data_IF_108852025716
#
_entry.id   IF_108852025716
#
_cell.length_a   1.000
_cell.length_b   1.000
_cell.length_c   1.000
_cell.angle_alpha   90.00
_cell.angle_beta   90.00
_cell.angle_gamma   90.00
#
_symmetry.space_group_name_H-M   'P 1'
#
loop_
_entity.id
_entity.type
_entity.pdbx_description
1 polymer ?
#
# COMPACT_ATOMS: atom_id res chain seq x y z
N UNK A 1 22.96 7.45 15.33
CA UNK A 1 22.39 7.28 14.11
C UNK A 1 20.51 7.88 14.45
N UNK A 2 20.07 7.30 13.82
CA UNK A 2 18.46 7.86 13.67
C UNK A 2 17.31 6.18 14.34
N UNK A 3 16.34 6.84 14.89
CA UNK A 3 15.50 5.49 15.34
C UNK A 3 15.01 4.78 14.77
N UNK A 4 15.29 5.21 13.11
CA UNK A 4 14.55 4.63 12.06
C UNK A 4 15.86 3.34 11.11
N UNK A 5 17.23 3.69 11.51
CA UNK A 5 18.43 2.97 11.26
C UNK A 5 17.91 1.46 11.51
N UNK A 6 17.10 1.52 13.34
CA UNK A 6 17.52 0.18 13.86
C UNK A 6 16.40 -0.38 13.69
N UNK A 7 14.68 -0.05 12.89
CA UNK A 7 13.44 -0.46 13.40
C UNK A 7 13.84 -1.94 11.97
N UNK A 8 14.42 -2.12 11.28
CA UNK A 8 14.62 -3.63 10.32
C UNK A 8 15.34 -4.60 11.85
N UNK A 9 16.38 -4.10 13.06
CA UNK A 9 16.68 -5.21 14.12
C UNK A 9 15.73 -5.55 14.56
N UNK A 10 14.71 -4.45 15.02
CA UNK A 10 13.45 -4.86 15.84
C UNK A 10 12.36 -5.46 15.31
N UNK A 11 11.89 -4.64 14.19
CA UNK A 11 10.99 -6.02 13.68
C UNK A 11 11.30 -7.35 13.28
N UNK A 12 12.41 -7.79 13.44
CA UNK A 12 12.75 -9.35 13.24
C UNK A 12 12.46 -10.05 14.28
N UNK A 13 12.16 -8.97 15.33
CA UNK A 13 12.14 -9.94 16.70
C UNK A 13 10.80 -9.30 17.38
N UNK A 14 10.04 -8.53 16.87
CA UNK A 14 8.90 -7.59 17.46
C UNK A 14 8.45 -6.35 16.33
N UNK A 15 7.90 -7.11 15.29
CA UNK A 15 7.25 -6.32 14.09
C UNK A 15 6.32 -4.99 14.29
N UNK A 16 5.71 -5.16 15.37
CA UNK A 16 5.10 -3.82 15.83
C UNK A 16 5.53 -2.89 16.21
N UNK A 17 6.47 -3.09 17.22
CA UNK A 17 7.26 -2.07 17.67
C UNK A 17 8.19 -1.64 16.82
N UNK A 18 8.96 -2.47 15.53
CA UNK A 18 9.51 -1.85 14.62
C UNK A 18 8.77 -1.23 13.57
N UNK A 19 7.47 -1.34 13.36
CA UNK A 19 6.91 -0.79 12.97
C UNK A 19 6.67 1.04 13.08
N UNK A 20 6.36 0.54 14.65
CA UNK A 20 6.04 1.83 15.31
C UNK A 20 7.57 2.87 15.76
N UNK A 21 8.41 1.63 15.82
CA UNK A 21 9.95 2.54 15.61
C UNK A 21 10.02 3.23 14.52
N UNK A 22 9.69 2.87 13.23
CA UNK A 22 10.03 3.55 12.35
C UNK A 22 8.80 4.77 12.06
N UNK A 23 7.79 4.72 12.52
CA UNK A 23 6.92 5.66 12.86
C UNK A 23 6.76 7.20 13.21
N UNK A 24 5.97 8.02 13.35
CA UNK A 24 6.24 9.27 13.83
C UNK A 24 6.33 9.13 15.44
N UNK A 25 5.83 8.41 15.92
CA UNK A 25 6.55 7.90 17.02
C UNK A 25 7.21 7.57 17.30
N UNK A 26 8.30 7.18 16.67
CA UNK A 26 9.47 6.63 16.51
C UNK A 26 10.53 6.99 17.47
N UNK A 27 10.39 8.06 18.30
CA UNK A 27 11.74 8.63 19.34
C UNK A 27 11.10 7.87 20.80
N UNK A 28 9.65 8.28 20.97
CA UNK A 28 8.77 7.61 22.26
C UNK A 28 9.49 6.09 22.45
N UNK A 29 8.87 5.37 20.93
CA UNK A 29 8.76 3.73 20.79
C UNK A 29 10.57 3.48 21.27
N UNK A 30 11.55 4.56 20.94
CA UNK A 30 13.15 4.15 21.25
C UNK A 30 13.45 4.24 22.93
N UNK A 31 12.96 5.71 23.02
CA UNK A 31 13.05 5.49 24.80
C UNK A 31 12.56 4.10 25.53
N UNK A 32 11.04 4.01 25.06
CA UNK A 32 10.81 2.69 25.67
C UNK A 32 11.90 1.39 25.49
N UNK A 33 11.88 1.08 24.37
CA UNK A 33 12.93 0.19 24.19
C UNK A 33 13.85 0.07 25.12
N UNK A 34 14.83 1.34 24.78
CA UNK A 34 16.07 1.35 25.92
C UNK A 34 15.77 1.50 27.45
N UNK A 35 14.27 1.36 28.06
CA UNK A 35 13.96 1.82 29.26
C UNK A 35 14.03 0.11 29.30
N UNK A 36 13.48 -0.95 29.05
CA UNK A 36 13.12 -2.06 28.62
C UNK A 36 14.69 -3.27 28.42
N UNK A 37 15.21 -2.43 27.51
CA UNK A 37 16.50 -3.09 27.63
C UNK A 37 18.08 -2.88 28.94
N UNK A 38 17.40 -1.33 29.53
CA UNK A 38 18.04 -0.92 30.35
C UNK A 38 19.43 -0.19 29.77
N UNK A 39 19.20 0.57 28.54
CA UNK A 39 20.59 1.03 27.79
C UNK A 39 20.10 2.39 28.18
N UNK A 40 21.00 3.24 27.40
CA UNK A 40 21.24 4.53 27.21
C UNK A 40 19.99 4.45 25.97
N UNK A 41 19.45 5.91 26.02
CA UNK A 41 18.20 6.24 24.78
C UNK A 41 18.83 7.14 23.64
N UNK A 42 19.76 6.05 23.40
CA UNK A 42 20.56 5.99 21.64
C UNK A 42 20.37 5.11 21.13
N UNK A 43 19.95 5.28 19.88
CA UNK A 43 19.84 3.96 18.56
C UNK A 43 20.88 3.17 18.62
N UNK A 44 22.11 3.33 18.77
CA UNK A 44 23.54 2.85 18.45
C UNK A 44 23.61 1.91 19.52
N UNK A 45 23.20 2.21 20.90
CA UNK A 45 23.35 1.72 21.96
C UNK A 45 22.22 0.43 22.35
N UNK A 46 21.21 0.97 21.73
CA UNK A 46 19.80 -0.01 21.09
C UNK A 46 20.31 -1.04 20.37
N UNK A 47 20.62 -0.50 19.19
CA UNK A 47 21.38 -1.66 18.12
C UNK A 47 21.86 -2.70 18.83
N UNK A 48 23.43 -2.27 19.29
CA UNK A 48 24.02 -2.82 19.90
C UNK A 48 23.81 -3.64 20.74
N UNK A 49 22.77 -3.59 21.72
CA UNK A 49 22.28 -4.60 22.74
C UNK A 49 21.30 -5.93 21.89
N UNK A 50 20.33 -5.17 20.71
CA UNK A 50 19.91 -6.21 20.52
C UNK A 50 20.83 -7.33 19.63
N UNK A 51 21.75 -6.98 19.05
CA UNK A 51 22.66 -8.03 18.20
C UNK A 51 23.52 -8.54 18.99
N UNK A 52 23.85 -7.90 20.30
CA UNK A 52 25.12 -8.58 21.54
C UNK A 52 24.29 -9.57 22.96
N UNK A 53 22.81 -9.16 22.83
CA UNK A 53 21.80 -9.95 23.87
C UNK A 53 20.85 -10.22 23.20
N UNK A 54 20.96 -12.20 22.87
CA UNK A 54 20.09 -13.02 22.89
C UNK A 54 18.66 -12.66 24.03
N UNK A 55 18.81 -12.12 25.00
CA UNK A 55 17.64 -11.66 25.80
C UNK A 55 17.15 -10.77 25.63
N UNK A 56 17.81 -9.69 24.95
CA UNK A 56 17.33 -8.56 24.78
C UNK A 56 15.99 -9.29 23.58
N UNK A 57 16.41 -9.43 22.52
CA UNK A 57 15.31 -10.46 21.39
C UNK A 57 13.67 -10.87 22.87
N UNK A 58 13.99 -11.41 23.35
CA UNK A 58 13.26 -12.53 24.22
C UNK A 58 12.51 -11.20 24.89
N UNK A 59 13.03 -10.03 25.36
CA UNK A 59 12.67 -9.02 26.12
C UNK A 59 12.06 -7.87 25.21
N UNK A 60 12.76 -8.04 24.08
CA UNK A 60 11.43 -6.99 23.12
C UNK A 60 10.21 -7.49 22.46
N UNK A 61 9.76 -8.93 22.30
CA UNK A 61 8.86 -9.53 22.22
C UNK A 61 7.65 -9.50 23.27
N UNK A 62 8.39 -9.97 24.31
CA UNK A 62 7.76 -9.44 25.81
C UNK A 62 6.89 -8.24 25.93
N UNK A 63 7.88 -7.20 25.28
CA UNK A 63 7.36 -5.92 25.43
C UNK A 63 6.10 -5.31 24.27
N UNK A 64 6.55 -6.36 23.08
CA UNK A 64 5.64 -5.95 22.25
C UNK A 64 4.31 -6.64 22.44
N UNK A 65 3.99 -8.19 23.23
CA UNK A 65 3.15 -8.73 23.79
C UNK A 65 2.02 -7.92 24.83
N UNK A 66 2.66 -7.22 25.82
CA UNK A 66 2.57 -6.55 26.52
C UNK A 66 1.61 -4.97 26.23
N UNK A 67 1.84 -4.69 25.01
CA UNK A 67 1.41 -3.47 24.54
C UNK A 67 1.02 -3.93 23.02
N UNK A 68 0.54 -5.00 22.98
CA UNK A 68 0.19 -5.60 21.56
C UNK A 68 -1.22 -4.28 20.97
N UNK A 69 -2.26 -4.33 21.95
CA UNK A 69 -3.51 -3.84 21.52
C UNK A 69 -2.92 -2.25 21.66
N UNK A 70 -2.55 -1.91 22.31
CA UNK A 70 -1.69 -0.20 21.86
C UNK A 70 -0.82 0.07 20.62
N UNK A 71 -0.29 -0.61 20.59
CA UNK A 71 0.75 -0.84 19.44
C UNK A 71 -0.26 -0.85 17.91
N UNK A 72 -1.13 -1.53 18.06
CA UNK A 72 -1.71 -2.14 16.60
C UNK A 72 -2.99 -1.45 16.69
N UNK A 73 -3.17 -0.21 17.89
CA UNK A 73 -4.45 0.66 17.80
C UNK A 73 -3.66 1.77 17.28
N UNK A 74 -2.24 2.04 17.97
CA UNK A 74 -1.54 3.28 17.32
C UNK A 74 -0.85 3.25 15.39
N UNK A 75 -1.26 1.82 14.87
CA UNK A 75 -0.87 1.79 13.77
C UNK A 75 -2.02 2.10 13.07
N UNK A 76 -3.57 1.57 13.18
CA UNK A 76 -4.17 1.69 12.88
C UNK A 76 -4.67 3.20 12.67
N UNK A 77 -4.57 3.61 13.90
CA UNK A 77 -4.93 5.26 13.80
C UNK A 77 -3.87 6.21 12.85
N UNK A 78 -2.71 5.62 12.82
CA UNK A 78 -1.83 6.55 11.98
C UNK A 78 -2.11 6.14 10.84
N UNK A 79 -2.13 4.91 10.17
CA UNK A 79 -2.58 4.49 8.37
C UNK A 79 -4.03 5.49 8.76
N UNK A 80 -5.25 5.36 9.18
CA UNK A 80 -6.55 5.79 9.18
C UNK A 80 -6.34 7.61 8.96
N UNK A 81 -5.13 8.17 9.37
CA UNK A 81 -5.20 9.79 9.53
C UNK A 81 -4.24 10.13 8.68
N UNK A 82 -3.54 8.80 7.89
CA UNK A 82 -2.49 8.96 6.48
C UNK A 82 -3.78 8.79 5.28
N UNK A 83 -4.66 7.64 5.45
CA UNK A 83 -5.79 7.68 4.55
C UNK A 83 -6.76 8.66 4.17
N UNK A 84 -6.98 9.76 5.55
CA UNK A 84 -8.06 10.63 5.08
C UNK A 84 -6.85 11.58 4.85
N UNK A 85 -5.72 12.21 5.38
CA UNK A 85 -5.12 13.07 4.46
C UNK A 85 -4.78 12.94 2.90
N UNK A 86 -4.90 11.80 2.28
CA UNK A 86 -4.49 11.70 1.14
C UNK A 86 -5.87 12.14 0.80
N UNK A 87 -6.84 11.06 1.13
CA UNK A 87 -8.53 11.40 0.63
C UNK A 87 -8.16 12.98 0.30
N UNK A 88 -8.03 13.53 1.55
CA UNK A 88 -8.45 15.25 1.53
C UNK A 88 -7.48 15.88 0.16
N UNK A 89 -6.29 15.52 0.06
CA UNK A 89 -5.95 16.01 -1.40
C UNK A 89 -6.24 15.50 -2.55
N UNK A 90 -6.65 13.99 -2.77
CA UNK A 90 -7.72 13.37 -4.03
C UNK A 90 -9.02 14.21 -3.80
N UNK A 91 -9.73 14.90 -3.07
CA UNK A 91 -10.85 15.97 -3.35
C UNK A 91 -10.29 16.88 -3.57
N UNK A 92 -9.32 17.77 -3.17
CA UNK A 92 -8.89 18.97 -3.03
C UNK A 92 -8.55 19.17 -5.04
N UNK A 93 -7.49 18.14 -5.45
CA UNK A 93 -7.26 17.56 -6.55
C UNK A 93 -8.28 17.64 -7.88
N UNK A 94 -9.73 16.86 -7.45
CA UNK A 94 -11.21 16.70 -7.88
C UNK A 94 -11.86 17.80 -8.40
N UNK A 95 -11.15 19.02 -7.63
CA UNK A 95 -12.31 20.38 -7.59
C UNK A 95 -11.06 21.39 -7.81
N UNK A 96 -10.04 20.64 -8.32
CA UNK A 96 -9.30 21.74 -9.20
C UNK A 96 -9.61 22.00 -10.13
N UNK A 97 -9.20 24.01 -10.48
CA UNK A 97 -9.60 24.46 -11.70
C UNK A 97 -8.81 24.19 -12.79
N UNK A 98 -7.43 23.52 -12.63
CA UNK A 98 -6.71 23.15 -13.58
C UNK A 98 -7.48 21.72 -14.03
N UNK A 99 -7.72 21.84 -15.44
CA UNK A 99 -8.39 20.64 -16.40
C UNK A 99 -7.04 19.52 -16.31
N UNK A 100 -6.44 19.76 -16.29
CA UNK A 100 -4.88 18.62 -16.36
C UNK A 100 -5.10 17.77 -15.16
N UNK A 101 -5.19 18.60 -14.17
CA UNK A 101 -5.36 18.08 -12.34
C UNK A 101 -6.28 17.37 -12.42
N UNK A 102 -7.76 18.06 -12.23
CA UNK A 102 -8.87 17.64 -12.62
C UNK A 102 -9.24 15.90 -13.43
N UNK A 103 -8.55 16.00 -14.64
CA UNK A 103 -8.71 15.21 -15.53
C UNK A 103 -6.88 13.84 -15.50
N UNK A 104 -6.21 13.73 -14.86
CA UNK A 104 -4.78 12.84 -14.90
C UNK A 104 -5.89 11.40 -14.43
N UNK A 105 -6.10 11.36 -13.69
CA UNK A 105 -6.51 10.16 -13.17
C UNK A 105 -7.21 9.15 -14.30
N UNK A 106 -8.39 10.25 -14.68
CA UNK A 106 -9.06 9.46 -15.72
C UNK A 106 -8.67 9.32 -16.75
N UNK A 107 -7.86 10.13 -17.25
CA UNK A 107 -6.98 9.99 -18.68
C UNK A 107 -6.37 8.30 -19.14
N UNK A 108 -5.44 7.98 -18.01
CA UNK A 108 -5.12 6.75 -18.00
C UNK A 108 -5.96 5.89 -18.22
N UNK A 109 -7.38 5.71 -18.23
CA UNK A 109 -8.88 4.63 -18.95
C UNK A 109 -9.02 5.33 -20.08
N UNK A 110 -8.73 6.36 -20.03
CA UNK A 110 -8.71 7.05 -21.91
C UNK A 110 -7.57 6.66 -22.68
N UNK A 111 -6.68 7.01 -22.39
CA UNK A 111 -5.19 6.66 -23.26
C UNK A 111 -5.17 4.86 -23.28
N UNK A 112 -5.38 4.24 -22.39
CA UNK A 112 -5.27 3.07 -22.56
C UNK A 112 -6.99 2.41 -23.03
N UNK A 113 -7.75 2.45 -23.07
CA UNK A 113 -8.80 2.56 -24.17
C UNK A 113 -8.37 2.59 -25.82
N UNK A 114 -7.51 3.85 -25.71
CA UNK A 114 -7.52 4.08 -27.48
C UNK A 114 -6.45 3.59 -27.24
N UNK A 115 -5.83 3.11 -26.83
CA UNK A 115 -4.59 2.08 -27.04
C UNK A 115 -4.98 0.97 -27.88
N UNK A 116 -5.96 0.12 -26.90
CA UNK A 116 -6.27 -1.34 -27.18
C UNK A 116 -6.94 -0.82 -28.52
N UNK A 117 -8.16 -0.13 -28.93
CA UNK A 117 -8.58 0.56 -30.41
C UNK A 117 -7.81 0.18 -31.14
N UNK A 118 -6.39 1.18 -30.92
CA UNK A 118 -5.66 0.94 -32.19
C UNK A 118 -5.47 0.00 -32.25
N UNK A 119 -4.90 -0.78 -30.78
CA UNK A 119 -3.93 -1.86 -31.12
C UNK A 119 -5.00 -2.54 -31.85
N UNK A 120 -6.05 -3.11 -31.51
CA UNK A 120 -6.90 -4.33 -31.85
C UNK A 120 -7.10 -4.29 -33.33
N UNK A 121 -7.89 -3.02 -33.49
CA UNK A 121 -7.68 -2.55 -35.19
C UNK A 121 -6.62 -2.62 -36.22
N UNK A 122 -5.34 -2.69 -35.63
CA UNK A 122 -4.67 -2.89 -36.17
C UNK A 122 -3.81 -4.06 -36.22
N UNK A 123 -4.16 -5.21 -35.48
CA UNK A 123 -4.08 -6.06 -35.41
C UNK A 123 -5.21 -7.04 -36.60
N UNK A 124 -6.47 -6.54 -36.29
CA UNK A 124 -7.68 -7.35 -37.16
C UNK A 124 -7.24 -7.15 -38.55
N UNK A 125 -7.17 -5.55 -39.10
CA UNK A 125 -5.70 -5.04 -40.44
C UNK A 125 -4.46 -6.14 -40.80
N UNK A 126 -3.76 -6.53 -40.00
CA UNK A 126 -2.58 -6.70 -40.41
C UNK A 126 -3.31 -8.35 -40.54
N UNK A 127 -4.24 -9.43 -40.29
CA UNK A 127 -4.68 -10.45 -40.02
C UNK A 127 -5.36 -10.76 -41.55
N UNK A 128 -6.13 -9.54 -41.67
CA UNK A 128 -6.61 -9.32 -43.49
C UNK A 128 -5.96 -9.12 -44.59
N UNK A 129 -4.85 -8.30 -44.30
CA UNK A 129 -3.67 -8.04 -45.25
C UNK A 129 -2.26 -8.88 -45.47
N UNK A 130 -2.18 -9.43 -44.69
CA UNK A 130 -1.41 -10.29 -44.41
C UNK A 130 -1.36 -11.82 -43.80
N UNK A 131 -2.37 -12.79 -44.26
CA UNK A 131 -3.00 -14.24 -44.03
C UNK A 131 -1.92 -14.83 -43.53
N UNK A 132 -1.01 -14.81 -44.65
CA UNK A 132 0.31 -15.35 -44.55
C UNK A 132 1.20 -15.26 -43.10
N UNK A 133 1.22 -14.19 -42.36
CA UNK A 133 2.41 -14.04 -41.01
C UNK A 133 1.07 -13.81 -40.00
N UNK A 134 0.05 -14.98 -40.18
CA UNK A 134 -1.10 -14.90 -38.97
C UNK A 134 -0.13 -15.62 -37.62
N UNK A 135 0.72 -16.65 -37.85
CA UNK A 135 1.45 -17.35 -37.16
C UNK A 135 2.35 -16.18 -36.52
N UNK A 136 2.81 -15.80 -36.81
CA UNK A 136 3.96 -14.39 -36.25
C UNK A 136 2.93 -13.52 -35.13
N UNK A 137 1.88 -12.82 -36.22
CA UNK A 137 0.89 -11.89 -35.25
C UNK A 137 0.46 -12.63 -34.37
N UNK A 138 0.03 -14.41 -33.56
CA UNK A 138 -0.63 -14.29 -32.81
C UNK A 138 0.75 -14.47 -31.73
N UNK A 139 2.33 -15.04 -32.34
CA UNK A 139 3.23 -14.99 -31.60
C UNK A 139 3.54 -13.33 -30.59
N UNK A 140 3.51 -12.82 -31.38
CA UNK A 140 3.75 -11.28 -31.26
C UNK A 140 2.32 -10.82 -30.00
N UNK A 141 1.27 -11.01 -30.35
CA UNK A 141 0.07 -10.72 -29.32
C UNK A 141 0.27 -11.14 -27.66
N UNK A 142 1.01 -12.82 -27.94
CA UNK A 142 1.16 -13.42 -27.02
C UNK A 142 2.01 -12.79 -26.18
N UNK A 143 3.00 -12.31 -26.73
CA UNK A 143 4.48 -11.76 -26.54
C UNK A 143 4.08 -10.31 -25.27
N UNK A 144 2.90 -9.94 -26.24
CA UNK A 144 2.37 -8.85 -25.12
C UNK A 144 1.57 -8.82 -24.19
N UNK A 145 0.83 -9.68 -24.52
CA UNK A 145 -0.03 -10.02 -23.12
C UNK A 145 0.74 -9.78 -21.41
N UNK A 146 1.98 -9.92 -21.15
CA UNK A 146 1.93 -8.85 -19.56
C UNK A 146 2.14 -7.96 -19.66
N UNK A 147 2.64 -7.24 -20.59
CA UNK A 147 2.61 -5.65 -20.11
C UNK A 147 1.29 -5.03 -19.98
N UNK A 148 0.12 -5.80 -20.82
CA UNK A 148 -1.19 -5.74 -20.78
C UNK A 148 -1.76 -5.90 -18.82
N UNK A 149 -1.37 -6.76 -18.75
CA UNK A 149 -1.66 -7.58 -17.41
C UNK A 149 -1.46 -6.26 -16.68
N UNK A 150 -0.49 -5.90 -16.24
CA UNK A 150 -0.05 -4.84 -15.35
C UNK A 150 -0.40 -3.75 -15.74
N UNK A 151 -0.81 -3.06 -17.13
CA UNK A 151 -1.32 -1.75 -17.13
C UNK A 151 -3.14 -2.06 -16.89
N UNK A 152 -3.71 -3.04 -17.29
CA UNK A 152 -5.09 -3.77 -16.61
C UNK A 152 -5.34 -3.71 -15.08
N UNK A 153 -4.60 -4.17 -13.90
CA UNK A 153 -4.20 -3.91 -12.78
C UNK A 153 -4.38 -2.95 -12.15
N UNK A 154 -3.81 -1.87 -12.88
CA UNK A 154 -3.67 -0.42 -12.72
C UNK A 154 -4.89 0.06 -12.74
N UNK A 155 -6.05 0.27 -14.19
CA UNK A 155 -6.80 0.33 -14.03
C UNK A 155 -7.92 -0.18 -13.15
N UNK A 156 -7.97 -1.13 -13.10
CA UNK A 156 -8.76 -2.24 -11.98
C UNK A 156 -8.56 -1.27 -10.73
N UNK A 157 -7.18 -1.11 -10.13
CA UNK A 157 -7.16 -0.05 -8.84
C UNK A 157 -7.97 0.97 -9.29
N UNK A 158 -7.65 1.82 -10.07
CA UNK A 158 -8.51 2.95 -10.43
C UNK A 158 -9.69 2.92 -10.45
N UNK A 159 -10.38 2.02 -11.04
CA UNK A 159 -12.10 1.87 -11.05
C UNK A 159 -12.63 1.45 -9.80
N UNK A 160 -11.73 0.52 -9.38
CA UNK A 160 -12.23 0.23 -7.93
C UNK A 160 -12.64 1.22 -6.80
N UNK A 161 -10.89 2.25 -6.45
CA UNK A 161 -10.76 3.37 -5.92
C UNK A 161 -12.32 4.41 -6.32
N UNK A 162 -12.18 4.59 -7.19
CA UNK A 162 -13.20 5.50 -7.90
C UNK A 162 -14.92 5.44 -7.54
N UNK A 163 -14.87 3.92 -7.84
CA UNK A 163 -16.16 3.32 -7.16
C UNK A 163 -16.38 3.28 -5.65
N UNK A 164 -15.18 2.94 -5.01
CA UNK A 164 -15.59 3.40 -3.45
C UNK A 164 -15.81 4.54 -3.26
N UNK A 165 -15.32 6.27 -4.20
CA UNK A 165 -15.48 7.32 -3.25
C UNK A 165 -17.27 7.55 -4.10
N UNK A 166 -17.69 7.09 -5.11
CA UNK A 166 -18.69 7.68 -5.89
C UNK A 166 -20.03 6.61 -4.61
N UNK A 167 -19.60 6.00 -4.05
CA UNK A 167 -20.55 5.18 -3.05
C UNK A 167 -20.37 6.22 -1.37
N UNK A 168 -18.76 5.92 -1.21
CA UNK A 168 -19.12 6.79 -0.28
C UNK A 168 -20.28 8.20 -0.29
N UNK A 169 -19.99 8.71 -1.34
CA UNK A 169 -20.56 10.33 -1.61
C UNK A 169 -22.23 9.66 -1.32
N UNK A 170 -22.78 8.52 -2.23
CA UNK A 170 -23.85 8.20 -2.30
C UNK A 170 -24.60 7.89 -0.91
N UNK A 171 -24.00 7.81 0.61
CA UNK A 171 -24.09 7.36 1.43
C UNK A 171 -24.16 5.77 1.74
N UNK A 172 -24.00 4.83 0.75
CA UNK A 172 -23.74 3.70 0.78
C UNK A 172 -22.30 3.40 1.13
N UNK A 173 -22.14 1.68 1.82
CA UNK A 173 -20.80 1.61 2.41
C UNK A 173 -19.86 1.26 1.04
N UNK A 174 -18.81 2.05 1.83
CA UNK A 174 -18.06 2.33 0.95
C UNK A 174 -16.66 0.97 0.56
N UNK A 175 -17.07 -0.16 1.64
CA UNK A 175 -16.19 -1.44 1.40
C UNK A 175 -16.09 -2.65 0.61
N UNK A 176 -15.08 -2.57 0.26
CA UNK A 176 -15.29 -3.95 -1.15
C UNK A 176 -15.80 -4.96 -0.23
N UNK A 177 -15.77 -5.80 -1.47
CA UNK A 177 -17.08 -7.42 -1.51
C UNK A 177 -16.05 -8.04 -0.08
N UNK A 178 -14.55 -7.90 -0.71
CA UNK A 178 -13.39 -9.20 0.13
C UNK A 178 -13.11 -8.68 1.73
N UNK A 179 -13.33 -7.24 1.90
CA UNK A 179 -13.67 -6.47 2.72
C UNK A 179 -14.61 -6.84 4.16
N UNK A 180 -15.79 -6.32 3.40
CA UNK A 180 -16.80 -7.50 3.92
C UNK A 180 -17.39 -8.77 4.11
N UNK A 181 -16.44 -9.36 3.51
CA UNK A 181 -16.11 -10.97 4.16
C UNK A 181 -15.36 -11.09 5.46
N UNK A 182 -13.95 -10.83 5.48
CA UNK A 182 -13.01 -10.67 6.40
C UNK A 182 -13.67 -9.94 7.78
N UNK A 183 -14.46 -9.00 7.59
CA UNK A 183 -15.54 -8.67 8.62
C UNK A 183 -16.32 -9.33 9.19
N UNK A 184 -17.12 -10.48 8.51
CA UNK A 184 -17.76 -11.11 9.33
C UNK A 184 -16.84 -12.39 9.81
N UNK A 185 -15.95 -12.72 9.53
CA UNK A 185 -15.10 -13.50 10.11
C UNK A 185 -13.95 -13.02 11.05
N UNK A 186 -13.70 -11.84 11.13
CA UNK A 186 -12.86 -11.34 12.18
C UNK A 186 -14.02 -10.33 13.73
N UNK A 187 -15.51 -10.47 13.30
CA UNK A 187 -16.34 -9.90 14.14
C UNK A 187 -16.38 -8.40 14.65
N UNK A 188 -15.24 -7.49 13.80
CA UNK A 188 -15.40 -6.56 13.75
C UNK A 188 -16.73 -5.52 13.58
N UNK A 189 -17.77 -5.20 14.32
CA UNK A 189 -18.57 -4.50 14.73
C UNK A 189 -18.34 -3.43 14.20
N UNK A 190 -18.67 -2.45 12.87
CA UNK A 190 -19.12 -1.17 12.55
C UNK A 190 -19.51 -0.38 13.15
#
# INVERSE_FOLDING_TARGET
>A
MNWESIKGAVAKAAPLLGGALGGPAGGAVGSLIAGALGVEEDPDQVARAIETDPAAVAKLRQLEQEHQRSLRRMTLEAETARLAQVNQTMRAEAQADDAFVRRWRPMFGYVASLTWTLQTGGIVYAMVASPGNAADLIEAITALTPMWGIALAVLGINVSARSRDKRVRAGQDGRGALERIADRFTGAKG
#
